data_IF_803235858606
#
_entry.id   IF_803235858606
#
_cell.length_a   1.000
_cell.length_b   1.000
_cell.length_c   1.000
_cell.angle_alpha   90.00
_cell.angle_beta   90.00
_cell.angle_gamma   90.00
#
_symmetry.space_group_name_H-M   'P 1'
#
loop_
_entity.id
_entity.type
_entity.pdbx_description
1 polymer ?
#
# COMPACT_ATOMS: atom_id res chain seq x y z
N UNK A 1 -36.03 51.30 27.28
CA UNK A 1 -36.46 50.39 25.84
C UNK A 1 -36.05 49.38 25.95
N UNK A 2 -36.20 48.48 26.38
CA UNK A 2 -37.51 47.35 26.88
C UNK A 2 -37.64 46.68 25.56
N UNK A 3 -38.08 45.50 25.73
CA UNK A 3 -38.52 44.60 26.54
C UNK A 3 -38.32 43.50 26.06
N UNK A 4 -37.58 42.15 27.00
CA UNK A 4 -38.65 40.93 27.92
C UNK A 4 -39.72 40.16 26.65
N UNK A 5 -39.01 39.04 26.76
CA UNK A 5 -39.38 37.76 27.61
C UNK A 5 -40.78 37.58 26.92
N UNK A 6 -41.01 35.85 27.81
CA UNK A 6 -40.71 34.78 28.23
C UNK A 6 -41.49 33.24 27.46
N UNK A 7 -40.99 32.14 28.34
CA UNK A 7 -41.45 31.10 28.67
C UNK A 7 -41.91 30.48 27.52
N UNK A 8 -42.54 29.22 27.79
CA UNK A 8 -42.23 28.03 28.98
C UNK A 8 -42.52 26.49 28.21
N UNK A 9 -42.18 25.31 28.94
CA UNK A 9 -42.35 24.02 28.90
C UNK A 9 -43.94 23.59 29.80
N UNK A 10 -44.46 22.08 29.53
CA UNK A 10 -44.87 21.69 30.31
C UNK A 10 -44.88 19.87 30.14
N UNK A 11 -44.12 19.18 31.11
CA UNK A 11 -44.17 17.94 31.35
C UNK A 11 -45.56 17.52 31.37
N UNK A 12 -46.22 16.45 30.61
CA UNK A 12 -46.95 15.14 31.94
C UNK A 12 -47.73 14.06 30.80
N UNK A 13 -47.76 12.95 31.13
CA UNK A 13 -48.19 11.53 31.21
C UNK A 13 -49.16 10.83 30.28
N UNK A 14 -48.87 9.47 30.07
CA UNK A 14 -49.35 8.36 29.81
C UNK A 14 -50.46 8.09 29.17
N UNK A 15 -50.80 7.20 28.28
CA UNK A 15 -51.59 5.96 28.41
C UNK A 15 -51.19 4.90 27.12
N UNK A 16 -51.83 3.56 26.83
CA UNK A 16 -51.43 2.81 27.00
C UNK A 16 -52.38 2.10 25.67
N UNK A 17 -51.84 1.92 24.14
CA UNK A 17 -52.64 0.71 23.43
C UNK A 17 -51.99 -0.39 23.28
N UNK A 18 -52.41 -1.11 23.77
CA UNK A 18 -52.09 -2.84 23.42
C UNK A 18 -52.44 -3.42 21.82
N UNK A 19 -51.61 -4.36 21.46
CA UNK A 19 -52.12 -5.11 20.38
C UNK A 19 -51.56 -6.09 20.39
N UNK A 20 -52.55 -7.66 20.65
CA UNK A 20 -52.34 -8.36 20.62
C UNK A 20 -53.85 -9.35 19.99
N UNK A 21 -53.50 -10.44 19.17
CA UNK A 21 -54.33 -11.56 19.12
C UNK A 21 -53.47 -12.28 18.02
N UNK A 22 -53.20 -13.86 18.63
CA UNK A 22 -53.34 -14.71 18.21
C UNK A 22 -53.54 -15.99 18.80
N UNK A 23 -54.74 -16.55 18.43
CA UNK A 23 -55.30 -18.29 19.09
C UNK A 23 -55.66 -18.78 17.90
N UNK A 24 -54.89 -20.33 17.96
CA UNK A 24 -55.59 -20.91 18.85
C UNK A 24 -55.02 -22.34 18.85
N UNK A 25 -55.19 -23.09 20.01
CA UNK A 25 -55.26 -24.18 20.54
C UNK A 25 -55.12 -26.25 19.96
N UNK A 26 -53.96 -26.68 20.68
CA UNK A 26 -54.46 -27.40 22.08
C UNK A 26 -54.54 -29.01 21.63
N UNK A 27 -54.66 -30.02 22.71
CA UNK A 27 -54.25 -29.99 23.65
C UNK A 27 -53.51 -31.31 24.52
N UNK A 28 -52.98 -31.75 25.89
CA UNK A 28 -53.09 -32.82 26.90
C UNK A 28 -51.56 -33.64 26.80
N UNK A 29 -51.07 -33.12 28.57
CA UNK A 29 -50.97 -34.57 28.96
C UNK A 29 -51.45 -35.42 30.19
N UNK A 30 -50.98 -36.52 31.03
CA UNK A 30 -50.13 -36.15 31.71
C UNK A 30 -49.22 -36.91 32.53
N UNK A 31 -48.53 -36.94 33.87
CA UNK A 31 -48.22 -37.77 35.35
C UNK A 31 -46.90 -38.96 34.94
N UNK A 32 -46.04 -38.87 36.10
CA UNK A 32 -46.22 -38.45 37.51
C UNK A 32 -44.61 -39.73 38.13
N UNK A 33 -44.29 -38.73 38.69
CA UNK A 33 -43.54 -38.47 40.02
C UNK A 33 -41.80 -39.90 40.62
N UNK A 34 -40.96 -39.60 41.20
CA UNK A 34 -40.82 -39.91 42.57
C UNK A 34 -39.24 -40.13 42.96
N UNK A 35 -38.66 -39.68 44.22
CA UNK A 35 -38.04 -39.51 44.91
C UNK A 35 -36.68 -40.35 45.19
N UNK A 36 -35.29 -40.01 45.17
CA UNK A 36 -34.49 -39.86 46.12
C UNK A 36 -33.00 -41.00 46.47
N UNK A 37 -31.66 -40.21 46.11
CA UNK A 37 -30.36 -40.98 47.25
C UNK A 37 -29.70 -42.08 47.14
N UNK A 38 -28.43 -41.85 47.01
CA UNK A 38 -27.15 -41.85 47.71
C UNK A 38 -26.79 -43.56 47.69
N UNK A 39 -25.72 -43.74 47.09
CA UNK A 39 -24.20 -44.37 47.39
C UNK A 39 -22.74 -44.10 46.84
N UNK A 40 -21.85 -43.72 47.94
CA UNK A 40 -20.52 -44.12 47.58
C UNK A 40 -19.89 -44.94 48.41
N UNK A 41 -19.22 -45.84 48.05
CA UNK A 41 -17.77 -45.21 48.76
C UNK A 41 -16.56 -45.69 47.89
N UNK A 42 -15.27 -45.20 47.98
CA UNK A 42 -13.94 -46.11 48.37
C UNK A 42 -13.35 -45.49 47.12
N UNK A 43 -12.23 -44.58 47.32
CA UNK A 43 -10.46 -44.51 47.39
C UNK A 43 -9.85 -43.76 46.29
N UNK A 44 -9.36 -42.89 46.01
CA UNK A 44 -7.59 -42.76 45.78
C UNK A 44 -7.22 -42.64 45.70
N UNK A 45 -6.05 -41.12 44.87
CA UNK A 45 -4.99 -41.29 44.46
C UNK A 45 -5.61 -40.52 42.84
N UNK A 46 -5.14 -39.35 42.54
CA UNK A 46 -3.84 -38.84 42.63
C UNK A 46 -4.03 -37.05 41.79
N UNK A 47 -3.56 -36.00 42.89
CA UNK A 47 -3.41 -34.28 42.13
C UNK A 47 -2.41 -34.72 41.26
N UNK A 48 -2.74 -34.59 40.14
CA UNK A 48 -1.74 -33.86 38.69
C UNK A 48 -2.99 -32.70 38.18
N UNK A 49 -2.63 -31.57 37.40
CA UNK A 49 -3.04 -30.54 36.81
C UNK A 49 -3.14 -31.11 35.05
N UNK A 50 -3.86 -32.05 34.93
CA UNK A 50 -3.67 -32.22 33.31
C UNK A 50 -3.53 -31.01 32.25
N UNK A 51 -2.27 -30.34 32.25
CA UNK A 51 -1.79 -29.82 31.11
C UNK A 51 -2.47 -30.23 29.98
N UNK A 52 -3.66 -30.11 29.30
CA UNK A 52 -3.95 -30.33 28.22
C UNK A 52 -3.94 -28.95 27.38
N UNK A 53 -2.72 -28.79 26.79
CA UNK A 53 -2.34 -27.86 26.14
C UNK A 53 -4.12 -27.80 24.87
N UNK A 54 -4.44 -26.41 24.92
CA UNK A 54 -5.53 -26.01 24.11
C UNK A 54 -5.40 -24.56 23.95
N UNK A 55 -4.03 -23.97 23.42
CA UNK A 55 -3.14 -22.66 23.36
C UNK A 55 -3.68 -22.77 21.80
N UNK A 56 -4.28 -22.82 21.16
CA UNK A 56 -4.68 -22.72 19.67
C UNK A 56 -5.51 -22.12 19.18
N UNK A 57 -6.01 -20.89 20.01
CA UNK A 57 -6.68 -19.42 19.02
C UNK A 57 -6.70 -18.28 19.81
N UNK A 58 -6.18 -17.88 20.53
CA UNK A 58 -5.99 -16.82 20.82
C UNK A 58 -6.19 -16.03 19.21
N UNK A 59 -7.37 -15.15 18.95
CA UNK A 59 -7.53 -14.51 17.89
C UNK A 59 -6.69 -13.54 17.50
N UNK A 60 -5.76 -13.98 16.40
CA UNK A 60 -4.28 -12.99 15.66
C UNK A 60 -4.73 -12.12 16.06
N UNK A 61 -3.98 -11.13 16.68
CA UNK A 61 -4.04 -9.58 16.24
C UNK A 61 -4.07 -8.92 15.01
N UNK A 62 -5.33 -8.44 14.96
CA UNK A 62 -4.96 -8.50 12.96
C UNK A 62 -3.77 -7.35 12.90
N UNK A 63 -3.62 -6.24 13.99
CA UNK A 63 -3.04 -5.22 13.91
C UNK A 63 -1.15 -5.73 13.94
N UNK A 64 -0.89 -7.10 14.35
CA UNK A 64 0.41 -7.61 13.95
C UNK A 64 1.39 -7.73 13.33
N UNK A 65 2.54 -6.56 13.01
CA UNK A 65 3.32 -6.49 12.21
C UNK A 65 4.52 -7.55 12.12
N UNK A 66 3.64 -9.21 11.73
CA UNK A 66 4.50 -10.56 11.85
C UNK A 66 5.41 -11.21 11.04
N UNK A 67 5.61 -10.58 9.81
CA UNK A 67 6.64 -10.63 8.39
C UNK A 67 7.27 -11.75 8.95
N UNK A 68 6.94 -13.63 9.07
CA UNK A 68 7.78 -14.34 8.75
C UNK A 68 8.34 -14.57 7.74
N UNK A 69 8.04 -14.31 6.53
CA UNK A 69 8.81 -14.25 5.16
C UNK A 69 10.20 -13.42 4.96
N UNK A 70 10.28 -12.41 6.17
CA UNK A 70 10.63 -11.18 5.92
C UNK A 70 11.48 -10.64 7.08
N UNK A 71 12.38 -11.53 7.84
CA UNK A 71 13.06 -11.30 9.18
C UNK A 71 13.60 -9.98 9.26
N UNK A 72 14.11 -9.82 8.45
CA UNK A 72 15.30 -8.13 8.03
C UNK A 72 13.65 -7.42 8.73
N UNK A 73 12.54 -7.13 7.19
CA UNK A 73 12.17 -6.13 7.29
C UNK A 73 10.80 -5.84 8.77
N UNK A 74 10.83 -6.83 9.12
CA UNK A 74 10.06 -7.26 10.78
C UNK A 74 11.24 -6.37 11.86
N UNK A 75 12.62 -6.61 11.66
CA UNK A 75 13.54 -5.79 12.76
C UNK A 75 13.10 -4.45 12.02
N UNK A 76 13.58 -3.80 11.22
CA UNK A 76 12.98 -2.43 10.94
C UNK A 76 11.98 -2.19 11.24
N UNK A 77 10.61 -2.81 11.24
CA UNK A 77 9.40 -2.35 11.73
C UNK A 77 8.97 -2.51 13.35
N UNK A 78 9.64 -3.14 13.94
CA UNK A 78 10.43 -3.65 15.45
C UNK A 78 11.06 -1.90 15.89
N UNK A 79 12.00 -1.44 15.22
CA UNK A 79 12.90 -0.05 15.87
C UNK A 79 11.55 0.48 15.50
N UNK A 80 10.99 1.23 14.55
CA UNK A 80 10.07 1.88 14.12
C UNK A 80 9.11 1.73 15.65
N UNK A 81 8.80 0.81 16.17
CA UNK A 81 7.79 0.60 17.32
C UNK A 81 8.33 1.17 18.76
N UNK A 82 9.62 0.75 18.70
CA UNK A 82 10.39 0.75 19.99
C UNK A 82 10.85 2.41 19.55
N UNK A 83 10.85 2.76 18.78
CA UNK A 83 10.96 4.30 19.08
C UNK A 83 10.13 4.87 19.67
N UNK A 84 9.20 4.66 19.01
CA UNK A 84 7.69 5.52 19.32
C UNK A 84 7.17 4.93 20.83
N UNK A 85 7.36 4.12 21.30
CA UNK A 85 7.83 3.65 22.50
C UNK A 85 8.55 5.08 23.39
N UNK A 86 9.69 5.01 23.25
CA UNK A 86 10.45 5.79 23.27
C UNK A 86 10.43 7.34 23.36
N UNK A 87 8.88 7.88 22.84
CA UNK A 87 8.81 9.02 22.36
C UNK A 87 9.64 9.84 21.67
N UNK A 88 10.39 9.20 20.76
CA UNK A 88 10.69 9.62 19.44
C UNK A 88 9.92 9.19 17.98
N UNK A 89 9.25 10.14 18.02
CA UNK A 89 8.00 10.10 16.80
C UNK A 89 8.02 10.25 15.71
N UNK A 90 7.12 9.71 14.61
CA UNK A 90 7.91 10.37 13.18
C UNK A 90 7.36 11.43 12.87
N UNK A 91 8.24 12.32 12.30
CA UNK A 91 7.76 13.91 11.89
C UNK A 91 6.84 13.56 10.29
N UNK A 92 6.17 15.07 10.23
CA UNK A 92 5.46 14.68 8.94
C UNK A 92 6.30 15.49 7.74
N UNK A 93 6.29 14.76 6.60
CA UNK A 93 6.81 15.34 5.32
C UNK A 93 6.01 16.20 4.80
N UNK A 94 6.35 17.61 4.79
CA UNK A 94 5.63 18.84 4.78
C UNK A 94 5.65 19.11 2.57
N UNK A 95 6.92 18.51 1.98
CA UNK A 95 6.59 17.96 0.91
C UNK A 95 5.49 17.06 0.55
N UNK A 96 4.38 17.27 -0.72
CA UNK A 96 3.78 16.53 -1.49
C UNK A 96 2.48 16.44 -0.66
N UNK A 97 0.77 15.47 -1.67
CA UNK A 97 -0.44 16.22 -1.02
C UNK A 97 -1.17 15.41 0.34
N UNK A 98 -0.42 14.53 0.76
CA UNK A 98 -0.80 13.25 1.59
C UNK A 98 -0.04 13.55 2.94
N UNK A 99 -0.67 12.60 4.17
CA UNK A 99 -0.02 12.64 4.73
C UNK A 99 1.01 11.48 4.83
N UNK A 100 2.62 11.43 4.89
CA UNK A 100 3.52 10.90 4.96
C UNK A 100 4.22 11.51 6.03
N UNK A 101 5.23 10.34 6.87
CA UNK A 101 5.82 10.58 7.74
C UNK A 101 7.60 9.93 7.78
N UNK A 102 8.42 10.72 8.26
CA UNK A 102 9.35 10.36 8.08
C UNK A 102 9.41 9.09 9.65
N UNK A 103 9.54 8.20 9.19
CA UNK A 103 9.95 7.15 10.24
C UNK A 103 11.08 7.01 11.02
N UNK A 104 11.13 7.17 12.16
CA UNK A 104 12.80 6.72 13.17
C UNK A 104 12.97 5.35 13.90
N UNK A 105 14.23 5.37 13.95
CA UNK A 105 14.46 5.03 14.88
C UNK A 105 14.89 5.06 16.42
N UNK A 106 15.07 4.32 17.16
CA UNK A 106 15.48 4.56 18.76
C UNK A 106 16.82 5.94 18.82
N UNK A 107 17.72 6.22 17.62
CA UNK A 107 18.59 6.99 17.50
C UNK A 107 18.13 8.04 16.51
N UNK A 108 17.39 8.94 16.38
CA UNK A 108 16.57 9.42 15.55
C UNK A 108 16.79 9.06 14.70
N UNK A 109 17.60 8.32 13.75
CA UNK A 109 17.72 8.14 12.44
C UNK A 109 16.57 7.83 11.60
N UNK A 110 16.36 8.42 10.27
CA UNK A 110 15.11 8.00 9.96
C UNK A 110 15.78 6.49 8.68
N UNK A 111 14.41 5.39 9.16
CA UNK A 111 14.89 3.91 8.47
C UNK A 111 13.64 3.90 8.13
N UNK A 112 12.59 4.60 7.30
CA UNK A 112 11.56 4.67 6.04
C UNK A 112 10.47 5.82 6.30
N UNK A 113 9.63 5.24 5.49
CA UNK A 113 8.48 6.62 5.29
C UNK A 113 7.36 5.84 5.44
N UNK A 114 6.34 6.29 6.11
CA UNK A 114 5.09 6.07 6.31
C UNK A 114 3.43 6.99 6.31
N UNK A 115 3.06 6.30 5.07
CA UNK A 115 1.61 6.84 4.64
C UNK A 115 0.35 6.14 5.12
N UNK A 116 -0.19 6.78 5.89
CA UNK A 116 -1.45 6.37 6.64
C UNK A 116 -2.08 6.35 5.63
N UNK A 117 -2.94 5.13 5.37
CA UNK A 117 -4.40 5.22 4.24
C UNK A 117 -5.37 6.18 4.67
N UNK A 118 -5.73 6.57 5.83
CA UNK A 118 -6.90 7.56 6.15
C UNK A 118 -6.11 8.80 6.18
N UNK A 119 -5.06 8.81 5.61
CA UNK A 119 -4.32 10.25 5.43
C UNK A 119 -4.04 11.00 3.82
N UNK A 120 -4.26 9.82 3.16
CA UNK A 120 -3.99 9.62 1.76
C UNK A 120 -4.86 11.04 1.17
N UNK A 121 -4.64 11.54 -0.10
CA UNK A 121 -5.32 12.66 -0.44
C UNK A 121 -6.91 12.58 -0.84
N UNK A 122 -7.60 11.24 -0.61
CA UNK A 122 -9.16 11.26 -0.84
C UNK A 122 -9.40 10.59 0.90
N UNK A 123 -8.39 10.50 2.07
CA UNK A 123 -8.95 9.93 3.01
C UNK A 123 -9.35 11.07 3.90
N UNK A 124 -10.77 10.57 5.00
CA UNK A 124 -11.14 11.07 5.33
C UNK A 124 -10.20 12.49 6.48
N UNK A 125 -9.01 11.57 6.85
CA UNK A 125 -8.57 12.21 7.91
C UNK A 125 -7.24 12.95 6.88
N UNK A 126 -7.07 13.00 5.98
CA UNK A 126 -6.12 14.07 5.29
C UNK A 126 -5.67 15.72 5.92
N UNK A 127 -4.18 15.78 6.70
CA UNK A 127 -4.01 16.93 7.58
C UNK A 127 -3.71 17.97 6.22
N UNK A 128 -3.35 17.69 4.99
CA UNK A 128 -3.30 18.85 4.24
C UNK A 128 -5.19 19.67 3.62
N UNK A 129 -5.36 20.30 3.79
CA UNK A 129 -6.27 21.26 3.76
C UNK A 129 -6.65 21.32 2.60
N UNK A 130 -5.54 21.95 1.63
CA UNK A 130 -5.79 22.20 -0.16
C UNK A 130 -6.76 21.75 -0.69
N UNK A 131 -6.63 20.33 -0.52
CA UNK A 131 -7.89 19.32 -1.22
C UNK A 131 -9.33 19.63 -0.94
N UNK A 132 -9.79 19.31 0.44
CA UNK A 132 -10.78 19.78 0.56
C UNK A 132 -11.64 21.12 0.04
N UNK A 133 -10.25 21.80 0.29
CA UNK A 133 -10.94 23.29 -0.57
C UNK A 133 -11.34 22.92 -2.67
N UNK A 134 -10.60 22.35 -2.86
CA UNK A 134 -10.47 21.96 -4.07
C UNK A 134 -11.94 21.18 -4.54
N UNK A 135 -11.80 20.00 -3.43
CA UNK A 135 -13.02 18.72 -3.98
C UNK A 135 -14.37 19.68 -3.85
N UNK A 136 -14.88 20.80 -3.23
CA UNK A 136 -15.73 21.50 -3.19
C UNK A 136 -15.98 22.71 -4.48
N UNK A 137 -15.10 22.97 -5.00
CA UNK A 137 -14.89 24.16 -5.92
C UNK A 137 -15.11 23.74 -7.74
N UNK A 138 -15.09 22.03 -8.05
CA UNK A 138 -14.57 21.37 -9.01
C UNK A 138 -14.57 19.96 -8.91
N UNK A 139 -16.51 19.51 -8.43
CA UNK A 139 -16.13 17.81 -8.96
C UNK A 139 -16.01 17.10 -10.27
N UNK A 140 -16.29 17.83 -11.02
CA UNK A 140 -15.76 16.66 -12.64
C UNK A 140 -14.64 17.04 -12.71
N UNK A 141 -13.44 18.01 -12.46
CA UNK A 141 -12.19 17.93 -12.46
C UNK A 141 -11.02 17.16 -11.74
N UNK A 142 -11.53 16.42 -10.93
CA UNK A 142 -10.95 15.91 -9.84
C UNK A 142 -10.75 14.54 -9.57
N UNK A 143 -9.86 13.85 -9.57
CA UNK A 143 -9.72 12.56 -9.50
C UNK A 143 -9.14 11.52 -10.84
N UNK A 144 -8.15 10.79 -10.27
CA UNK A 144 -7.74 10.25 -11.26
C UNK A 144 -8.49 9.00 -11.38
N UNK A 145 -10.09 9.37 -12.37
CA UNK A 145 -10.97 8.38 -12.66
C UNK A 145 -10.40 6.77 -12.63
N UNK A 146 -9.38 6.57 -13.42
CA UNK A 146 -9.04 5.23 -13.74
C UNK A 146 -8.20 4.64 -12.62
N UNK A 147 -8.58 5.49 -11.28
CA UNK A 147 -7.69 4.54 -10.26
C UNK A 147 -8.45 4.10 -9.13
N UNK A 148 -8.81 3.48 -8.78
CA UNK A 148 -9.39 2.63 -7.28
C UNK A 148 -9.13 3.87 -6.16
N UNK A 149 -10.63 4.33 -5.42
CA UNK A 149 -10.15 5.41 -4.37
C UNK A 149 -9.76 5.06 -2.81
N UNK A 150 -8.62 5.70 -2.62
CA UNK A 150 -8.37 5.59 -1.02
C UNK A 150 -7.40 3.87 -0.51
N UNK A 151 -6.35 3.80 -1.90
CA UNK A 151 -6.17 2.28 -2.07
C UNK A 151 -4.67 2.56 -2.42
N UNK A 152 -3.99 3.93 -2.13
CA UNK A 152 -2.81 4.07 -2.27
C UNK A 152 -1.80 3.43 -1.70
N UNK A 153 -1.46 3.15 -0.24
CA UNK A 153 -0.84 2.32 0.34
C UNK A 153 -0.70 0.71 0.12
N UNK A 154 -2.13 0.22 -1.15
CA UNK A 154 -1.21 -0.90 -1.56
C UNK A 154 -0.58 -0.63 -3.00
N UNK A 155 -1.15 0.01 -3.69
CA UNK A 155 -0.23 0.27 -4.78
C UNK A 155 0.65 0.67 -4.40
N UNK A 156 1.80 1.25 -3.36
CA UNK A 156 2.97 1.27 -2.80
C UNK A 156 3.22 -0.07 -2.73
N UNK A 157 2.75 -0.97 -1.85
CA UNK A 157 2.91 -2.40 -1.51
C UNK A 157 3.24 -3.46 -2.61
N UNK A 158 2.39 -2.91 -3.69
CA UNK A 158 2.24 -3.56 -5.01
C UNK A 158 3.18 -3.26 -5.95
N UNK A 159 3.95 -1.90 -5.86
CA UNK A 159 4.81 -2.10 -6.29
C UNK A 159 6.19 -2.52 -6.04
N UNK A 160 6.45 -2.79 -4.90
CA UNK A 160 7.50 -3.35 -4.39
C UNK A 160 7.24 -4.94 -4.42
N UNK A 161 5.86 -5.40 -4.09
CA UNK A 161 6.31 -6.76 -4.83
C UNK A 161 6.26 -7.54 -6.37
N UNK A 162 5.47 -6.26 -6.70
CA UNK A 162 5.92 -6.53 -8.20
C UNK A 162 7.36 -6.50 -8.57
N UNK A 163 8.34 -5.64 -8.31
CA UNK A 163 9.19 -5.20 -8.01
C UNK A 163 10.28 -6.66 -7.39
N UNK A 164 10.00 -7.07 -6.53
CA UNK A 164 10.66 -8.10 -5.66
C UNK A 164 10.33 -9.65 -7.10
N UNK A 165 8.96 -9.85 -7.40
CA UNK A 165 8.99 -10.86 -8.05
C UNK A 165 9.94 -11.02 -9.35
N UNK A 166 9.81 -9.77 -10.19
CA UNK A 166 10.50 -9.66 -11.41
C UNK A 166 12.11 -9.60 -10.97
N UNK A 167 12.12 -9.03 -9.80
CA UNK A 167 13.68 -9.27 -9.18
C UNK A 167 14.23 -8.16 -10.28
N UNK A 168 14.02 -6.61 -9.82
CA UNK A 168 14.20 -5.38 -10.57
C UNK A 168 15.31 -4.37 -9.43
N UNK A 169 15.21 -5.12 -8.42
CA UNK A 169 15.49 -4.57 -7.05
C UNK A 169 15.67 -3.00 -7.13
N UNK A 170 15.01 -1.88 -7.68
CA UNK A 170 14.79 -0.54 -7.43
C UNK A 170 13.84 -0.12 -6.82
N UNK A 171 12.82 -0.78 -6.17
CA UNK A 171 11.76 -0.45 -5.50
C UNK A 171 12.57 -0.40 -3.78
N UNK A 172 12.76 0.43 -2.80
CA UNK A 172 12.95 0.32 -1.35
C UNK A 172 11.87 -0.53 -1.23
N UNK A 173 12.06 -2.00 -0.25
CA UNK A 173 10.84 -2.55 0.32
C UNK A 173 10.15 -1.84 0.33
N UNK A 174 8.47 -2.00 0.36
CA UNK A 174 7.62 -1.29 0.85
C UNK A 174 6.69 -2.22 0.87
N UNK A 175 6.09 -2.75 2.50
CA UNK A 175 4.68 -3.12 2.82
C UNK A 175 3.82 -2.58 3.67
N UNK A 176 2.56 -3.08 3.96
CA UNK A 176 1.28 -3.18 4.50
C UNK A 176 1.92 -2.95 6.24
N UNK A 177 2.15 -1.99 7.03
CA UNK A 177 1.79 -1.93 8.25
C UNK A 177 1.01 -1.34 9.00
N UNK A 178 0.96 -1.60 10.34
CA UNK A 178 0.30 -0.69 11.49
C UNK A 178 0.68 -0.02 12.51
N UNK A 179 0.89 1.21 12.29
CA UNK A 179 1.75 1.70 13.11
C UNK A 179 0.70 2.90 14.19
N UNK A 180 0.92 3.20 15.44
CA UNK A 180 -0.20 4.31 16.29
C UNK A 180 1.01 5.32 16.71
N UNK A 181 1.03 6.38 16.60
CA UNK A 181 1.80 7.41 16.99
C UNK A 181 1.16 8.69 17.33
N UNK A 182 1.26 9.77 18.32
CA UNK A 182 0.88 11.03 18.35
C UNK A 182 0.84 11.54 17.47
N UNK A 183 1.95 11.44 16.93
CA UNK A 183 2.21 12.67 15.19
C UNK A 183 1.37 12.49 14.50
N UNK A 184 0.39 11.45 14.16
CA UNK A 184 -0.61 11.29 13.05
C UNK A 184 -1.71 12.02 13.55
N UNK A 185 -2.39 11.89 12.36
CA UNK A 185 -3.64 12.68 12.50
C UNK A 185 -4.71 11.90 13.06
N UNK A 186 -5.38 12.25 14.37
CA UNK A 186 -6.34 11.63 14.61
C UNK A 186 -7.48 12.47 15.14
N UNK A 187 -8.79 11.90 15.07
CA UNK A 187 -9.85 12.81 15.41
C UNK A 187 -9.90 12.92 17.18
N UNK A 188 -10.38 14.01 17.23
CA UNK A 188 -10.53 14.58 18.66
C UNK A 188 -10.80 13.39 19.54
N UNK A 189 -11.88 12.66 19.17
CA UNK A 189 -12.45 11.33 20.32
C UNK A 189 -11.58 10.67 20.06
N UNK A 190 -10.59 9.78 19.26
CA UNK A 190 -9.65 8.89 19.25
C UNK A 190 -8.28 9.94 20.29
N UNK A 191 -8.33 10.91 20.34
CA UNK A 191 -7.53 11.36 21.43
C UNK A 191 -7.73 11.70 22.29
N UNK A 192 -9.18 12.08 23.11
CA UNK A 192 -9.85 11.90 24.31
C UNK A 192 -10.12 10.60 24.60
N UNK A 193 -10.35 9.58 24.16
CA UNK A 193 -10.34 8.26 24.01
C UNK A 193 -9.26 7.30 24.80
N UNK A 194 -7.94 7.68 24.16
CA UNK A 194 -6.61 7.06 24.16
C UNK A 194 -6.25 7.83 25.99
N UNK A 195 -6.49 9.01 26.42
CA UNK A 195 -6.07 10.04 26.83
C UNK A 195 -6.91 9.51 28.52
N UNK A 196 -8.23 8.81 28.45
CA UNK A 196 -8.85 8.40 29.37
C UNK A 196 -8.69 7.39 29.39
N UNK A 197 -8.29 6.21 28.73
CA UNK A 197 -7.67 4.90 29.08
C UNK A 197 -6.49 5.28 29.56
N UNK A 198 -5.66 5.45 28.96
CA UNK A 198 -4.16 5.75 30.17
C UNK A 198 -4.39 6.23 31.59
N UNK A 199 -5.20 7.22 31.83
CA UNK A 199 -5.07 7.98 33.29
C UNK A 199 -6.04 6.06 33.59
N UNK A 200 -7.05 5.86 33.14
CA UNK A 200 -8.17 4.66 34.25
C UNK A 200 -6.94 3.36 34.57
N UNK A 201 -5.83 3.00 33.32
CA UNK A 201 -4.91 2.57 33.83
C UNK A 201 -3.94 2.64 35.12
N UNK A 202 -3.79 4.18 35.20
CA UNK A 202 -2.87 4.41 35.96
C UNK A 202 -3.76 4.94 36.89
N UNK A 203 -4.96 5.45 37.15
CA UNK A 203 -5.70 5.69 38.81
C UNK A 203 -6.48 4.46 38.94
N UNK A 204 -6.29 3.53 38.39
CA UNK A 204 -7.14 1.88 38.68
C UNK A 204 -6.68 1.01 38.02
N UNK A 205 -5.65 0.45 38.07
CA UNK A 205 -5.39 -0.80 37.62
C UNK A 205 -6.34 -1.72 37.17
N UNK A 206 -6.81 -2.01 37.99
CA UNK A 206 -8.16 -3.15 38.15
C UNK A 206 -9.09 -3.44 36.66
N UNK A 207 -8.95 -1.60 36.30
CA UNK A 207 -10.09 -1.31 35.35
C UNK A 207 -9.27 -1.07 34.19
N UNK A 208 -8.44 -0.37 34.18
CA UNK A 208 -7.15 -0.64 32.90
C UNK A 208 -7.03 -1.82 32.36
N UNK A 209 -6.43 -2.75 32.95
CA UNK A 209 -6.04 -4.28 32.60
C UNK A 209 -7.73 -4.90 31.72
N UNK A 210 -8.51 -4.74 31.71
CA UNK A 210 -9.58 -4.96 30.95
C UNK A 210 -10.07 -4.18 29.75
N UNK A 211 -9.15 -3.23 29.65
CA UNK A 211 -9.15 -2.59 28.05
C UNK A 211 -8.32 -3.58 27.25
N UNK A 212 -8.94 -4.18 26.25
CA UNK A 212 -7.93 -4.41 24.89
C UNK A 212 -6.97 -4.11 24.60
N UNK A 213 -6.65 -2.67 24.45
CA UNK A 213 -5.96 -1.98 23.97
C UNK A 213 -5.96 -0.59 24.69
N UNK A 214 -4.70 -0.27 25.19
CA UNK A 214 -3.93 1.23 25.53
C UNK A 214 -3.58 1.87 24.58
N UNK A 215 -3.56 3.38 24.80
CA UNK A 215 -2.93 4.17 23.17
C UNK A 215 -4.28 4.74 22.56
N UNK A 216 -3.24 5.06 21.57
CA UNK A 216 -4.07 4.92 19.76
C UNK A 216 -4.34 4.20 19.27
N UNK A 217 -5.46 4.01 18.30
CA UNK A 217 -5.24 3.45 17.65
C UNK A 217 -4.52 3.38 16.13
N UNK A 218 -3.75 2.40 15.80
CA UNK A 218 -3.09 1.55 14.70
C UNK A 218 -3.34 2.46 13.66
N UNK A 219 -2.68 3.10 12.74
CA UNK A 219 -3.44 3.36 11.46
C UNK A 219 -2.48 2.49 10.69
N UNK A 220 -3.41 1.80 9.81
CA UNK A 220 -2.77 0.81 8.41
C UNK A 220 -2.09 2.03 7.67
N UNK A 221 -1.09 1.48 6.58
CA UNK A 221 -0.53 2.70 5.45
C UNK A 221 0.92 1.42 5.09
N UNK A 222 1.56 2.24 3.85
CA UNK A 222 2.59 1.68 3.16
C UNK A 222 3.44 2.09 4.04
N UNK A 223 4.96 0.97 4.48
CA UNK A 223 5.83 1.81 5.11
C UNK A 223 7.26 0.80 4.13
N UNK A 224 7.31 1.89 3.83
CA UNK A 224 8.57 2.17 2.62
C UNK A 224 10.53 2.18 3.38
N UNK A 225 11.61 1.63 3.02
CA UNK A 225 12.60 1.59 3.84
C UNK A 225 13.13 3.05 3.17
N UNK A 226 13.78 3.56 4.06
CA UNK A 226 14.15 4.89 3.74
C UNK A 226 15.39 4.83 3.10
N UNK A 227 16.26 4.96 1.84
CA UNK A 227 17.34 5.23 1.44
C UNK A 227 18.10 6.45 1.20
N UNK A 228 19.52 6.04 1.93
CA UNK A 228 20.79 7.09 2.08
C UNK A 228 21.27 7.40 0.89
N UNK A 229 21.60 8.78 0.59
CA UNK A 229 22.37 9.41 -0.33
C UNK A 229 21.67 8.75 -1.52
N UNK A 230 20.77 9.47 -1.91
CA UNK A 230 19.61 9.76 -2.86
C UNK A 230 19.60 10.66 -2.85
N UNK A 231 19.21 11.44 -4.69
CA UNK A 231 18.73 12.80 -5.06
C UNK A 231 17.78 12.46 -5.83
N UNK A 232 16.85 13.65 -6.51
CA UNK A 232 15.82 13.40 -7.50
C UNK A 232 16.90 13.11 -8.74
N UNK A 233 16.10 12.46 -9.42
CA UNK A 233 17.01 12.24 -11.10
C UNK A 233 16.75 13.84 -11.72
N UNK A 234 15.94 14.63 -11.73
CA UNK A 234 15.84 15.87 -12.41
C UNK A 234 17.30 16.37 -12.07
N UNK A 235 17.95 16.48 -10.44
CA UNK A 235 19.20 16.93 -10.21
C UNK A 235 20.38 16.01 -10.86
N UNK A 236 20.55 15.04 -11.12
CA UNK A 236 21.47 14.24 -11.95
C UNK A 236 21.73 14.12 -13.11
N UNK A 237 20.19 14.40 -13.92
CA UNK A 237 20.13 13.88 -15.07
C UNK A 237 20.48 15.92 -15.86
N UNK A 238 20.56 16.75 -15.08
CA UNK A 238 20.67 17.94 -15.78
C UNK A 238 22.15 18.39 -15.38
N UNK A 239 22.60 17.44 -14.25
CA UNK A 239 23.95 17.82 -13.92
C UNK A 239 25.11 16.53 -15.48
N UNK A 240 24.35 15.38 -15.81
CA UNK A 240 24.75 15.06 -16.76
C UNK A 240 24.80 15.13 -18.29
N UNK A 241 23.67 15.92 -18.36
CA UNK A 241 23.77 17.08 -19.63
C UNK A 241 24.93 17.87 -20.07
N UNK A 242 25.49 18.36 -18.48
CA UNK A 242 26.59 19.29 -18.56
C UNK A 242 27.45 18.70 -18.79
N UNK A 243 28.06 17.53 -17.39
CA UNK A 243 28.79 16.94 -17.46
C UNK A 243 28.89 15.62 -18.04
N UNK A 244 28.64 14.67 -19.17
CA UNK A 244 28.23 13.37 -19.67
C UNK A 244 29.05 12.48 -18.86
N UNK A 245 28.29 11.56 -18.36
CA UNK A 245 29.02 10.42 -17.72
C UNK A 245 30.25 9.65 -18.45
N UNK A 246 31.15 8.95 -17.87
CA UNK A 246 31.99 8.00 -18.35
C UNK A 246 30.97 7.11 -19.07
N UNK A 247 31.20 6.29 -20.00
CA UNK A 247 30.46 5.26 -20.93
C UNK A 247 30.06 4.07 -20.41
N UNK A 248 31.17 3.56 -19.21
CA UNK A 248 30.79 2.21 -18.26
C UNK A 248 29.89 2.62 -17.24
N UNK A 249 29.80 3.80 -16.57
CA UNK A 249 28.55 4.44 -15.49
C UNK A 249 27.61 4.88 -16.53
N UNK A 250 27.29 5.45 -17.71
CA UNK A 250 26.43 5.78 -18.58
C UNK A 250 25.56 4.40 -18.97
N UNK A 251 26.56 3.35 -19.15
CA UNK A 251 25.44 1.88 -19.35
C UNK A 251 25.16 1.31 -18.06
N UNK A 252 25.71 1.90 -17.15
CA UNK A 252 24.83 1.34 -15.59
C UNK A 252 23.34 1.91 -15.48
N UNK A 253 23.62 3.23 -15.70
CA UNK A 253 22.31 3.85 -15.52
C UNK A 253 21.49 3.65 -16.43
N UNK A 254 21.51 3.38 -18.11
CA UNK A 254 20.93 2.78 -18.56
C UNK A 254 20.20 1.42 -18.35
N UNK A 255 20.82 0.29 -17.92
CA UNK A 255 20.82 -0.62 -17.15
C UNK A 255 19.14 -0.55 -16.02
N UNK A 256 19.80 0.14 -14.83
CA UNK A 256 18.63 0.49 -14.03
C UNK A 256 17.48 1.68 -14.55
N UNK A 257 17.64 2.24 -15.59
CA UNK A 257 16.76 3.27 -16.32
C UNK A 257 15.60 2.06 -16.82
N UNK A 258 16.38 0.78 -17.81
CA UNK A 258 15.06 -0.32 -18.26
C UNK A 258 14.55 -0.93 -17.41
N UNK A 259 14.82 -1.43 -16.11
CA UNK A 259 14.22 -1.69 -14.67
C UNK A 259 12.94 -0.86 -14.55
N UNK A 260 13.03 0.67 -14.28
CA UNK A 260 12.23 1.71 -13.81
C UNK A 260 11.07 1.60 -15.34
N UNK A 261 11.64 1.40 -16.25
CA UNK A 261 10.32 1.83 -17.82
C UNK A 261 9.50 0.18 -17.16
N UNK A 262 10.60 -1.00 -17.08
CA UNK A 262 9.45 -2.61 -16.95
C UNK A 262 8.62 -1.77 -15.57
N UNK A 263 9.08 -1.13 -14.95
CA UNK A 263 8.15 -1.43 -13.64
C UNK A 263 7.28 -0.68 -13.55
N UNK A 264 7.12 0.78 -14.19
CA UNK A 264 6.18 1.27 -14.20
C UNK A 264 5.25 0.98 -15.09
N UNK A 265 5.79 0.86 -16.22
CA UNK A 265 4.51 0.36 -17.55
C UNK A 265 4.15 -1.19 -17.45
N UNK A 266 4.42 -2.14 -16.42
CA UNK A 266 3.41 -3.28 -15.63
C UNK A 266 2.59 -2.69 -14.95
N UNK A 267 2.57 -1.71 -13.97
CA UNK A 267 1.82 -1.74 -13.03
C UNK A 267 0.93 -0.28 -13.52
N UNK A 268 1.31 0.15 -15.05
CA UNK A 268 0.84 1.69 -15.52
C UNK A 268 0.83 2.56 -14.57
N UNK A 269 2.11 3.04 -14.03
CA UNK A 269 2.24 4.43 -12.75
C UNK A 269 1.39 5.23 -13.52
N UNK A 270 0.89 6.06 -12.92
CA UNK A 270 -0.06 7.27 -13.40
C UNK A 270 1.04 8.82 -12.82
N UNK A 271 1.52 8.71 -12.33
CA UNK A 271 2.46 9.72 -11.71
C UNK A 271 3.84 10.19 -11.78
N UNK A 272 4.84 9.13 -12.47
CA UNK A 272 5.97 9.09 -13.08
C UNK A 272 6.70 10.29 -13.36
N UNK A 273 6.46 11.40 -12.19
CA UNK A 273 7.79 12.62 -12.75
C UNK A 273 8.95 12.19 -12.39
N UNK A 274 9.92 13.04 -13.27
CA UNK A 274 11.54 13.01 -12.86
C UNK A 274 11.92 13.36 -11.36
N UNK A 275 10.55 13.53 -10.53
CA UNK A 275 11.35 13.77 -9.17
C UNK A 275 10.56 12.77 -8.16
N UNK A 276 10.06 11.86 -8.99
CA UNK A 276 9.46 10.74 -8.16
C UNK A 276 10.31 9.85 -8.44
N UNK A 277 11.68 9.61 -8.76
CA UNK A 277 12.37 8.77 -8.76
C UNK A 277 13.58 9.33 -8.75
N UNK A 278 14.59 8.09 -7.91
CA UNK A 278 16.18 8.85 -7.26
C UNK A 278 17.45 8.49 -7.83
N UNK A 279 18.61 8.80 -7.90
CA UNK A 279 19.62 8.34 -8.36
C UNK A 279 20.90 8.80 -7.39
N UNK A 280 21.43 7.64 -7.01
CA UNK A 280 23.05 7.53 -6.12
C UNK A 280 23.84 7.45 -6.72
N UNK A 281 25.05 8.89 -6.89
CA UNK A 281 25.92 8.24 -7.91
C UNK A 281 27.52 8.60 -6.91
N UNK A 282 27.82 7.88 -6.89
CA UNK A 282 28.55 7.44 -6.09
C UNK A 282 30.28 7.80 -6.91
N UNK A 283 30.59 9.18 -7.13
CA UNK A 283 32.20 9.22 -7.38
C UNK A 283 33.12 8.77 -6.63
N UNK A 284 34.21 8.29 -6.69
CA UNK A 284 35.35 7.84 -5.80
C UNK A 284 35.89 9.12 -5.83
N UNK A 285 36.35 10.04 -6.47
CA UNK A 285 36.49 11.55 -6.67
C UNK A 285 36.57 12.59 -5.20
N UNK A 286 37.22 12.53 -4.25
CA UNK A 286 36.73 13.92 -3.54
C UNK A 286 36.54 12.72 -2.23
N UNK A 287 37.38 11.93 -1.46
CA UNK A 287 37.83 12.06 -0.23
C UNK A 287 39.03 12.59 0.15
N UNK A 288 39.25 13.72 0.13
CA UNK A 288 40.73 14.38 0.63
C UNK A 288 41.19 13.73 1.64
N UNK A 289 42.43 13.20 1.72
CA UNK A 289 43.73 12.62 3.41
C UNK A 289 43.37 11.40 3.05
N UNK A 290 43.90 10.68 2.49
CA UNK A 290 44.96 9.88 2.63
C UNK A 290 45.97 9.50 1.71
N UNK A 291 47.33 10.59 1.62
CA UNK A 291 48.22 10.43 0.64
C UNK A 291 49.16 8.95 2.12
N UNK A 292 48.95 7.92 2.02
CA UNK A 292 49.92 6.00 2.18
C UNK A 292 49.71 5.67 1.30
N UNK A 293 50.73 4.75 0.69
CA UNK A 293 51.19 3.83 0.00
C UNK A 293 50.30 2.77 0.17
N UNK A 294 48.86 2.53 -0.17
CA UNK A 294 49.11 0.80 -1.02
C UNK A 294 47.90 1.13 -2.52
N UNK A 295 48.14 0.13 -3.65
CA UNK A 295 47.92 0.27 -4.76
C UNK A 295 46.36 0.51 -4.50
N UNK A 296 46.06 1.48 -5.15
CA UNK A 296 44.64 2.60 -4.87
C UNK A 296 43.58 2.04 -5.75
N UNK A 297 42.89 0.94 -5.50
CA UNK A 297 41.82 0.02 -6.54
C UNK A 297 41.16 1.81 -6.63
N UNK A 298 40.89 2.28 -7.67
CA UNK A 298 40.27 2.78 -8.08
C UNK A 298 38.53 2.29 -7.95
N UNK A 299 37.78 2.53 -7.11
CA UNK A 299 36.41 1.49 -7.34
C UNK A 299 35.69 1.88 -8.39
N UNK A 300 35.51 1.55 -9.50
CA UNK A 300 34.23 2.09 -10.44
C UNK A 300 33.08 2.63 -9.91
N UNK A 301 32.67 4.07 -10.03
CA UNK A 301 31.72 4.95 -9.72
C UNK A 301 30.50 4.02 -9.69
N UNK A 302 29.82 3.96 -9.00
CA UNK A 302 28.35 2.86 -9.04
C UNK A 302 27.31 3.97 -9.21
N UNK A 303 26.58 3.82 -9.88
CA UNK A 303 24.93 4.42 -9.59
C UNK A 303 23.67 3.72 -9.99
N UNK A 304 22.72 3.72 -9.05
CA UNK A 304 21.79 3.39 -8.47
C UNK A 304 20.36 4.12 -8.39
N UNK A 305 19.67 3.42 -9.08
CA UNK A 305 18.16 3.62 -8.89
C UNK A 305 17.74 3.68 -7.85
N UNK A 306 16.52 4.24 -7.47
CA UNK A 306 15.41 4.43 -6.48
C UNK A 306 13.86 4.73 -7.03
N UNK A 307 13.07 3.28 -7.47
CA UNK A 307 11.66 4.02 -7.56
C UNK A 307 10.80 3.93 -6.16
N UNK A 308 10.58 5.70 -5.80
CA UNK A 308 9.86 6.16 -5.06
C UNK A 308 8.09 6.17 -5.54
N UNK A 309 7.68 6.43 -4.44
CA UNK A 309 5.80 7.42 -4.60
C UNK A 309 5.38 6.54 -5.87
N UNK A 310 5.08 5.32 -5.50
CA UNK A 310 4.39 4.18 -6.11
C UNK A 310 2.69 4.30 -5.85
N UNK A 311 2.70 5.17 -5.03
CA UNK A 311 1.19 5.16 -4.82
C UNK A 311 -0.24 5.39 -6.24
N UNK A 312 0.03 5.78 -7.16
CA UNK A 312 -0.63 6.15 -8.11
C UNK A 312 -0.58 5.19 -9.27
N UNK A 313 -0.55 4.10 -8.99
CA UNK A 313 -0.23 2.81 -10.15
C UNK A 313 -1.43 1.97 -9.53
N UNK A 314 -1.76 0.77 -10.90
CA UNK A 314 -2.83 -0.32 -11.00
C UNK A 314 -3.78 0.32 -11.10
N UNK A 315 -4.41 0.81 -12.19
CA UNK A 315 -5.58 1.40 -12.44
C UNK A 315 -6.32 0.70 -13.24
N UNK A 316 -7.77 0.77 -12.95
CA UNK A 316 -9.41 -0.59 -13.41
C UNK A 316 -9.64 0.04 -15.24
N UNK A 317 -8.63 1.10 -15.84
CA UNK A 317 -8.55 1.18 -17.41
C UNK A 317 -7.58 1.98 -17.77
N UNK A 318 -7.12 2.15 -18.87
CA UNK A 318 -6.22 2.98 -19.26
C UNK A 318 -6.98 4.72 -19.26
N UNK A 319 -6.17 5.50 -19.37
CA UNK A 319 -7.00 6.83 -18.77
C UNK A 319 -7.41 7.38 -20.07
N UNK A 320 -7.94 8.11 -20.36
CA UNK A 320 -8.83 8.60 -21.44
C UNK A 320 -7.91 9.86 -21.80
N UNK A 321 -8.35 9.82 -23.30
CA UNK A 321 -7.21 10.39 -23.64
C UNK A 321 -7.04 12.16 -23.49
N UNK A 322 -8.23 12.74 -23.07
CA UNK A 322 -8.11 14.15 -22.40
C UNK A 322 -7.44 14.35 -21.21
N UNK A 323 -7.27 13.08 -20.22
CA UNK A 323 -6.30 12.93 -19.02
C UNK A 323 -5.17 11.71 -19.37
N UNK A 324 -4.04 12.12 -20.01
CA UNK A 324 -3.45 11.29 -20.55
C UNK A 324 -2.69 9.69 -19.66
N UNK A 325 -2.19 11.27 -18.86
CA UNK A 325 -0.87 10.67 -17.44
C UNK A 325 0.26 9.97 -17.90
N UNK A 326 1.18 10.54 -18.48
CA UNK A 326 2.36 10.49 -19.41
C UNK A 326 3.21 9.52 -18.50
N UNK A 327 4.48 8.98 -19.01
CA UNK A 327 5.49 8.04 -18.03
C UNK A 327 6.31 9.83 -18.66
N UNK A 328 6.88 10.45 -17.42
CA UNK A 328 7.52 11.92 -17.88
C UNK A 328 8.97 11.22 -18.17
N UNK A 329 9.55 9.88 -18.04
CA UNK A 329 11.04 9.31 -18.39
C UNK A 329 10.79 9.10 -19.98
N UNK A 330 9.59 8.74 -20.62
CA UNK A 330 9.77 9.03 -22.19
C UNK A 330 10.18 9.83 -22.90
N UNK A 331 10.69 10.95 -22.56
CA UNK A 331 11.07 12.23 -22.93
C UNK A 331 12.41 12.68 -22.49
N UNK A 332 13.02 11.76 -22.21
CA UNK A 332 14.54 11.48 -21.83
C UNK A 332 15.34 11.21 -22.89
N UNK A 333 15.77 11.11 -23.41
CA UNK A 333 17.42 10.67 -24.12
C UNK A 333 17.81 8.97 -23.78
N UNK A 334 17.62 8.60 -22.97
CA UNK A 334 17.75 7.30 -22.14
C UNK A 334 16.47 6.50 -22.95
N UNK A 335 14.85 6.91 -22.98
CA UNK A 335 13.72 6.66 -23.59
C UNK A 335 14.06 5.89 -25.08
N UNK A 336 15.26 6.80 -25.78
CA UNK A 336 15.55 6.55 -27.05
C UNK A 336 16.49 5.11 -27.14
N UNK A 337 16.69 4.88 -26.23
CA UNK A 337 17.74 3.75 -26.37
C UNK A 337 17.46 2.62 -26.78
N UNK A 338 17.14 1.34 -27.36
CA UNK A 338 16.98 0.45 -27.38
C UNK A 338 17.02 -0.79 -25.95
N UNK A 339 15.95 -1.35 -25.41
CA UNK A 339 16.03 -2.38 -24.42
C UNK A 339 17.41 -3.36 -24.87
N UNK A 340 18.45 -3.00 -23.53
CA UNK A 340 19.39 -4.48 -23.28
C UNK A 340 19.39 -5.77 -23.97
N UNK A 341 19.92 -6.13 -24.10
CA UNK A 341 20.01 -8.11 -24.04
C UNK A 341 19.21 -8.94 -22.64
N UNK A 342 20.61 -8.02 -21.51
CA UNK A 342 20.31 -8.15 -20.10
C UNK A 342 19.15 -7.80 -19.63
N UNK A 343 18.39 -6.73 -19.68
CA UNK A 343 16.76 -6.26 -19.51
C UNK A 343 15.55 -7.56 -19.70
N UNK A 344 16.17 -8.59 -20.91
CA UNK A 344 15.12 -9.06 -21.68
C UNK A 344 15.96 -10.09 -21.33
N UNK A 345 16.69 -10.87 -21.32
CA UNK A 345 16.66 -11.87 -20.58
C UNK A 345 16.75 -12.37 -19.28
N UNK A 346 16.93 -11.08 -18.27
CA UNK A 346 16.35 -10.72 -16.71
C UNK A 346 14.34 -10.97 -17.26
N UNK A 347 13.72 -10.16 -17.68
CA UNK A 347 12.27 -10.08 -17.59
C UNK A 347 11.70 -10.85 -18.94
N UNK A 348 11.84 -10.92 -19.76
CA UNK A 348 11.07 -11.92 -21.15
C UNK A 348 10.66 -13.38 -20.58
N UNK A 349 11.49 -14.18 -20.07
CA UNK A 349 10.84 -15.38 -19.89
C UNK A 349 10.12 -15.29 -19.03
N UNK A 350 10.16 -14.80 -17.50
CA UNK A 350 8.99 -14.46 -16.72
C UNK A 350 7.89 -13.99 -17.06
N UNK A 351 7.41 -12.71 -18.03
CA UNK A 351 6.48 -12.36 -18.85
C UNK A 351 6.27 -13.29 -19.89
N UNK A 352 6.89 -14.04 -20.24
CA UNK A 352 5.77 -15.29 -21.48
C UNK A 352 5.44 -16.47 -20.64
N UNK A 353 5.53 -16.41 -19.67
CA UNK A 353 5.62 -17.90 -18.81
C UNK A 353 3.69 -17.52 -18.35
N UNK A 354 3.19 -18.31 -18.40
CA UNK A 354 1.45 -18.07 -17.87
C UNK A 354 1.44 -18.62 -16.31
N UNK A 355 2.28 -19.78 -16.17
CA UNK A 355 2.10 -19.69 -14.73
C UNK A 355 2.68 -18.18 -13.36
N UNK A 356 3.86 -17.80 -14.01
CA UNK A 356 4.34 -16.74 -13.59
C UNK A 356 3.67 -15.50 -13.45
N UNK A 357 2.96 -15.58 -14.39
CA UNK A 357 1.67 -14.07 -14.89
C UNK A 357 0.14 -14.63 -13.61
N UNK A 358 -0.01 -16.06 -13.30
CA UNK A 358 -0.92 -16.27 -12.69
C UNK A 358 -0.27 -16.49 -11.02
N UNK A 359 0.69 -16.33 -11.10
CA UNK A 359 1.02 -16.27 -9.40
C UNK A 359 1.37 -14.69 -9.27
N UNK A 360 1.83 -14.02 -9.72
CA UNK A 360 2.09 -12.17 -9.80
C UNK A 360 0.62 -11.74 -9.83
N UNK A 361 -0.88 -12.53 -10.29
CA UNK A 361 -1.53 -11.82 -10.05
C UNK A 361 -2.52 -12.49 -8.54
N UNK A 362 -2.43 -14.11 -8.41
CA UNK A 362 -2.57 -14.32 -6.77
C UNK A 362 -1.75 -13.48 -5.99
N UNK A 363 -0.62 -12.99 -5.95
CA UNK A 363 0.07 -12.77 -4.98
C UNK A 363 -0.67 -11.36 -5.04
N UNK A 364 -1.03 -10.30 -5.96
CA UNK A 364 -1.64 -9.62 -5.51
C UNK A 364 -2.56 -9.06 -5.22
N UNK A 365 -3.83 -10.26 -6.05
CA UNK A 365 -5.08 -10.92 -5.01
C UNK A 365 -5.05 -10.85 -3.46
N UNK A 366 -4.02 -10.93 -2.97
CA UNK A 366 -3.49 -11.68 -1.23
C UNK A 366 -3.35 -10.34 -1.30
N UNK A 367 -2.62 -9.64 -1.73
CA UNK A 367 -2.44 -8.27 -1.20
C UNK A 367 -3.40 -6.96 -1.12
N UNK A 368 -4.02 -6.97 -1.99
CA UNK A 368 -5.32 -5.78 -2.31
C UNK A 368 -6.31 -6.70 -1.75
N UNK A 369 -6.83 -7.74 -1.78
CA UNK A 369 -8.14 -8.22 -0.65
C UNK A 369 -8.10 -7.72 1.36
N UNK A 370 -7.07 -7.24 1.29
CA UNK A 370 -6.99 -7.30 3.03
C UNK A 370 -7.32 -5.85 2.96
N UNK A 371 -7.56 -4.63 2.02
CA UNK A 371 -8.65 -3.92 2.23
C UNK A 371 -9.87 -3.90 2.23
N UNK A 372 -10.62 -3.26 3.52
CA UNK A 372 -12.06 -3.19 4.10
C UNK A 372 -13.00 -2.80 2.53
N UNK A 373 -12.69 -2.11 1.92
CA UNK A 373 -13.36 -1.69 0.01
C UNK A 373 -12.60 -2.68 -0.67
N UNK A 374 -12.37 -3.66 -0.71
CA UNK A 374 -11.93 -4.08 -1.29
C UNK A 374 -13.28 -4.79 -2.71
N UNK A 375 -13.11 -4.42 -4.06
CA UNK A 375 -14.03 -4.64 -4.76
C UNK A 375 -13.43 -5.90 -5.99
N UNK A 376 -13.88 -6.97 -5.68
CA UNK A 376 -13.29 -8.38 -6.90
C UNK A 376 -13.44 -7.83 -8.22
N UNK A 377 -14.64 -7.20 -8.94
CA UNK A 377 -14.74 -6.65 -9.91
C UNK A 377 -13.91 -5.28 -10.54
N UNK A 378 -13.27 -4.66 -9.41
CA UNK A 378 -12.34 -3.39 -9.45
C UNK A 378 -10.99 -4.38 -9.77
N UNK A 379 -10.75 -5.03 -8.69
CA UNK A 379 -9.34 -6.08 -9.04
C UNK A 379 -9.29 -6.67 -10.09
N UNK A 380 -9.84 -7.74 -10.89
CA UNK A 380 -10.46 -8.15 -12.02
C UNK A 380 -9.39 -7.24 -13.03
N UNK A 381 -10.65 -6.00 -13.43
CA UNK A 381 -10.30 -4.87 -14.09
C UNK A 381 -8.78 -4.39 -14.15
N UNK A 382 -8.00 -4.07 -12.65
CA UNK A 382 -7.03 -4.05 -12.81
C UNK A 382 -5.61 -4.84 -13.32
N UNK A 383 -6.44 -6.22 -12.80
CA UNK A 383 -5.47 -7.37 -13.52
C UNK A 383 -5.54 -6.86 -15.03
N UNK A 384 -6.96 -7.07 -16.04
CA UNK A 384 -6.99 -6.58 -17.26
C UNK A 384 -6.13 -5.78 -17.72
N UNK A 385 -5.68 -4.69 -17.34
CA UNK A 385 -5.07 -3.91 -17.50
C UNK A 385 -3.25 -4.00 -17.36
N UNK A 386 -3.31 -4.58 -16.62
CA UNK A 386 -1.59 -5.15 -16.57
C UNK A 386 -1.38 -6.13 -16.80
N UNK A 387 -2.14 -7.10 -17.44
CA UNK A 387 -2.00 -8.14 -18.52
C UNK A 387 -1.47 -7.49 -19.74
N UNK A 388 -2.74 -6.46 -20.33
CA UNK A 388 -2.41 -5.75 -21.49
C UNK A 388 -1.03 -4.86 -21.86
N UNK A 389 -0.53 -4.65 -20.32
CA UNK A 389 0.72 -3.94 -20.19
C UNK A 389 1.80 -4.81 -20.33
N UNK A 390 1.72 -5.82 -20.01
CA UNK A 390 2.42 -7.32 -20.04
C UNK A 390 3.00 -8.06 -21.45
N UNK A 391 1.45 -8.18 -22.37
CA UNK A 391 1.49 -8.37 -23.68
C UNK A 391 2.12 -7.23 -24.15
N UNK A 392 1.94 -5.96 -24.27
CA UNK A 392 2.70 -4.67 -25.32
C UNK A 392 4.48 -4.94 -24.77
N UNK A 393 4.19 -5.10 -23.43
CA UNK A 393 6.01 -5.31 -23.01
C UNK A 393 7.11 -6.72 -23.68
N UNK A 394 6.21 -7.43 -23.32
CA UNK A 394 6.45 -8.91 -23.93
C UNK A 394 6.82 -8.98 -25.70
N UNK A 395 5.90 -7.78 -26.14
CA UNK A 395 5.91 -8.19 -27.86
C UNK A 395 7.29 -7.07 -27.99
N UNK A 396 7.62 -6.12 -27.58
CA UNK A 396 8.59 -4.74 -27.26
C UNK A 396 9.96 -5.02 -27.05
N UNK A 397 9.91 -6.12 -26.08
CA UNK A 397 11.05 -6.38 -25.69
C UNK A 397 11.62 -7.97 -26.67
N UNK A 398 10.58 -8.14 -27.65
CA UNK A 398 11.22 -9.41 -28.50
C UNK A 398 11.08 -8.84 -29.66
N UNK A 399 11.35 -7.23 -30.28
CA UNK A 399 11.03 -7.13 -31.36
C UNK A 399 12.21 -5.79 -31.00
N UNK A 400 13.14 -5.60 -29.46
CA UNK A 400 14.20 -5.12 -29.69
C UNK A 400 13.59 -3.27 -29.63
N UNK A 401 12.63 -3.35 -29.30
CA UNK A 401 12.29 -1.68 -29.35
C UNK A 401 13.15 -0.91 -28.59
N UNK A 402 12.57 0.14 -28.22
CA UNK A 402 12.93 1.52 -27.57
C UNK A 402 11.38 1.72 -26.30
N UNK A 403 12.09 1.96 -25.44
CA UNK A 403 11.00 2.27 -24.15
C UNK A 403 10.02 3.57 -24.61
N UNK A 404 10.80 4.72 -25.59
CA UNK A 404 9.65 5.35 -25.97
C UNK A 404 8.58 4.85 -27.20
N UNK A 405 8.89 3.99 -28.28
CA UNK A 405 8.60 3.10 -28.55
C UNK A 405 7.33 1.83 -28.37
N UNK A 406 7.84 1.55 -27.12
CA UNK A 406 6.87 0.74 -26.22
C UNK A 406 5.82 1.60 -25.64
N UNK A 407 6.10 3.09 -25.47
CA UNK A 407 5.10 4.09 -24.76
C UNK A 407 3.59 4.09 -25.90
N UNK A 408 4.18 4.08 -27.28
CA UNK A 408 3.96 4.46 -28.32
C UNK A 408 2.97 3.17 -29.17
N UNK A 409 2.79 2.19 -28.11
CA UNK A 409 1.82 1.22 -28.66
C UNK A 409 0.34 1.53 -28.23
N UNK A 410 -0.79 1.20 -29.15
CA UNK A 410 -1.64 1.16 -28.67
C UNK A 410 -2.23 0.29 -27.32
N UNK A 411 -2.83 1.32 -26.47
CA UNK A 411 -3.28 0.10 -24.91
C UNK A 411 -4.31 -0.35 -25.52
N UNK A 412 -3.52 -1.66 -24.65
CA UNK A 412 -4.59 -2.88 -24.89
C UNK A 412 -5.28 -3.46 -23.67
N UNK A 413 -6.51 -4.39 -23.03
CA UNK A 413 -6.87 -4.99 -22.38
C UNK A 413 -6.98 -6.23 -22.67
N UNK A 414 -6.74 -7.37 -21.50
CA UNK A 414 -6.45 -8.56 -21.55
C UNK A 414 -7.20 -8.96 -20.44
N UNK A 415 -9.12 -9.65 -20.92
CA UNK A 415 -9.81 -10.18 -19.95
C UNK A 415 -10.10 -11.67 -19.86
N UNK A 416 -10.07 -12.30 -18.99
CA UNK A 416 -10.54 -13.81 -19.39
C UNK A 416 -11.91 -13.77 -19.38
N UNK A 417 -12.23 -14.65 -20.44
CA UNK A 417 -13.73 -14.83 -20.62
C UNK A 417 -14.01 -15.81 -19.29
N UNK A 418 -14.98 -15.56 -19.45
CA UNK A 418 -15.27 -17.17 -18.27
C UNK A 418 -16.10 -17.99 -18.95
N UNK A 419 -15.37 -19.16 -19.07
CA UNK A 419 -15.69 -20.41 -19.71
C UNK A 419 -17.17 -20.77 -18.93
N UNK A 420 -18.03 -21.25 -19.52
CA UNK A 420 -19.14 -21.91 -19.01
C UNK A 420 -18.28 -22.82 -18.29
N UNK A 421 -18.99 -23.49 -17.34
CA UNK A 421 -18.33 -24.42 -16.05
C UNK A 421 -18.42 -25.82 -16.65
N UNK A 422 -17.59 -26.28 -17.57
CA UNK A 422 -17.59 -26.89 -18.32
C UNK A 422 -16.23 -27.48 -19.25
N UNK A 423 -15.83 -26.62 -19.09
CA UNK A 423 -14.02 -26.12 -20.06
C UNK A 423 -12.89 -25.47 -19.19
N UNK A 424 -11.90 -26.55 -18.84
CA UNK A 424 -10.59 -26.78 -17.94
C UNK A 424 -9.98 -25.73 -18.91
N UNK A 425 -10.39 -24.74 -20.01
CA UNK A 425 -9.76 -23.45 -20.70
C UNK A 425 -10.37 -22.33 -20.57
N UNK A 426 -8.58 -21.59 -20.03
CA UNK A 426 -9.69 -20.40 -19.46
C UNK A 426 -9.03 -19.73 -21.43
N UNK A 427 -10.21 -19.26 -21.64
CA UNK A 427 -10.21 -18.36 -23.01
C UNK A 427 -9.85 -16.75 -22.72
N UNK A 428 -9.38 -16.04 -23.51
CA UNK A 428 -8.43 -14.55 -23.02
C UNK A 428 -8.88 -13.97 -24.18
N UNK A 429 -9.47 -12.57 -24.30
CA UNK A 429 -10.33 -11.70 -25.26
C UNK A 429 -9.44 -10.05 -24.81
N UNK A 430 -8.78 -10.25 -26.34
CA UNK A 430 -7.89 -8.80 -26.28
C UNK A 430 -8.87 -7.91 -26.86
N UNK A 431 -8.62 -6.55 -26.13
CA UNK A 431 -9.64 -5.53 -26.49
C UNK A 431 -8.50 -4.36 -26.74
N UNK A 432 -8.52 -3.43 -27.69
CA UNK A 432 -7.99 -2.30 -27.98
C UNK A 432 -9.33 -0.70 -27.51
N UNK A 433 -8.54 -0.09 -27.32
CA UNK A 433 -9.26 0.79 -26.17
C UNK A 433 -8.77 1.91 -27.23
N UNK A 434 -10.24 1.80 -27.92
CA UNK A 434 -10.65 2.96 -29.61
C UNK A 434 -11.61 3.42 -29.21
N UNK A 435 -11.45 4.37 -28.20
CA UNK A 435 -12.71 5.74 -27.95
C UNK A 435 -11.73 6.97 -28.89
N UNK A 436 -12.38 7.43 -29.89
CA UNK A 436 -12.20 8.57 -30.62
C UNK A 436 -12.50 9.97 -29.55
N UNK A 437 -11.81 10.75 -29.83
CA UNK A 437 -12.12 11.91 -28.75
C UNK A 437 -13.45 12.33 -28.97
N UNK A 438 -13.81 12.72 -27.99
CA UNK A 438 -15.07 13.41 -28.59
C UNK A 438 -15.56 14.97 -28.99
N UNK A 439 -14.31 15.62 -28.87
CA UNK A 439 -14.33 16.50 -29.80
C UNK A 439 -12.77 16.45 -30.71
N UNK A 440 -12.71 15.75 -32.04
CA UNK A 440 -12.02 16.20 -33.00
C UNK A 440 -11.75 17.78 -33.35
N UNK A 441 -11.46 18.71 -33.56
CA UNK A 441 -10.95 19.80 -34.01
C UNK A 441 -10.86 19.20 -35.54
N UNK A 442 -12.10 20.10 -36.49
CA UNK A 442 -12.19 19.33 -37.73
C UNK A 442 -10.98 20.23 -38.47
#
# INVERSE_FOLDING_TARGET
MDETSPLVSPLQDSIDYNYCQSEATGPRTPGSVVRVSAGSPGRSRERQPLLVRDRGNSLRDPHRNEFPDDPEFREIVRKAEQAIEEEIFPEIICQGSSGSYFVKDSQGKVIGVFKPKNEEPYGQLNPKWTKWLQKLCCPCCFGRDCLVLNQGHLSEAGASLVDQKLQLNIVPQTKVVYLASDTFNYNAIDRVKSRGKRLALEKVPKVGQRFNRIGLPPKVGSFQLFVEGYKDADYWLKRFEAEPLPENTNRQLQLQFERLVVLDYIIRNTDRGNDNWLLKYDCPMDTERNRETDWVVVKEPIIRLAAIDNGLAFPIKHPDSWRAYPFYWAWLSQAKVPFSEEIRDLVLPKLTDPTFIKDLEEDLYQLFKKDPGFDRRQFHKQIAVMRGQILNLSQALKERKTPLQLVQMPPVIVETARAPQRANSESYTQSFQSRKPFFTWW
#
